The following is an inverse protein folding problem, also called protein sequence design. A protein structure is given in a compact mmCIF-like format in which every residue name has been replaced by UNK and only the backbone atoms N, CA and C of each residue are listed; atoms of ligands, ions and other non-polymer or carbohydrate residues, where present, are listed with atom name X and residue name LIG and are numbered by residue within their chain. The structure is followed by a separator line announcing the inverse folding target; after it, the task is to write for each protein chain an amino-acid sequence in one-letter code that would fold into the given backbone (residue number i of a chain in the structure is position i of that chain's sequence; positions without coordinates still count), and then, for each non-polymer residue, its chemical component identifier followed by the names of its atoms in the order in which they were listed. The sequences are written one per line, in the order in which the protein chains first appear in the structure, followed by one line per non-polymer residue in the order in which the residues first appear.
data_IF_937661366990
#
_entry.id   IF_937661366990
#
_cell.length_a   1.000
_cell.length_b   1.000
_cell.length_c   1.000
_cell.angle_alpha   90.00
_cell.angle_beta   90.00
_cell.angle_gamma   90.00
#
_symmetry.space_group_name_H-M   'P 1'
#
loop_
_entity.id
_entity.type
_entity.pdbx_description
1 polymer ?
#
# COMPACT_ATOMS: atom_id res chain seq x y z
N UNK A 1 0.41 11.05 4.80
CA UNK A 1 0.57 11.76 6.04
C UNK A 1 -0.28 11.29 7.82
N UNK A 2 -0.46 10.17 7.22
CA UNK A 2 -1.21 9.04 8.24
C UNK A 2 -0.55 8.29 9.24
N UNK A 3 0.31 7.31 8.87
CA UNK A 3 1.19 6.24 9.61
C UNK A 3 1.93 7.46 10.46
N UNK A 4 2.24 8.07 10.09
CA UNK A 4 3.77 8.80 11.05
C UNK A 4 3.28 9.85 11.99
N UNK A 5 2.27 10.43 12.05
CA UNK A 5 1.10 11.19 12.92
C UNK A 5 0.84 10.40 13.87
N UNK A 6 -0.08 9.03 13.34
CA UNK A 6 -0.66 7.88 14.21
C UNK A 6 0.42 7.79 15.47
N UNK A 7 1.43 6.87 15.18
CA UNK A 7 2.89 6.74 15.82
C UNK A 7 3.29 7.66 16.69
N UNK A 8 3.67 9.00 16.49
CA UNK A 8 4.10 10.31 16.89
C UNK A 8 3.28 10.22 17.91
N UNK A 9 1.84 10.89 18.10
CA UNK A 9 0.88 11.35 18.87
C UNK A 9 0.81 9.86 19.77
N UNK A 10 0.88 8.27 20.01
CA UNK A 10 0.79 7.39 20.56
C UNK A 10 2.26 6.76 21.34
N UNK A 11 3.17 7.28 21.12
CA UNK A 11 4.77 6.77 21.70
C UNK A 11 4.20 6.03 22.51
N UNK A 12 4.09 6.03 23.78
CA UNK A 12 3.91 4.84 24.74
C UNK A 12 2.84 3.90 24.77
N UNK A 13 2.92 2.40 24.44
CA UNK A 13 2.42 1.30 24.49
C UNK A 13 3.02 0.96 25.80
N UNK A 14 1.73 -0.12 26.67
CA UNK A 14 2.33 -0.98 27.73
C UNK A 14 2.73 -2.61 27.29
N UNK A 15 2.69 -2.94 26.01
CA UNK A 15 3.31 -4.15 25.47
C UNK A 15 3.59 -3.65 23.85
N UNK A 16 4.25 -4.52 23.28
CA UNK A 16 4.37 -4.62 21.97
C UNK A 16 3.27 -5.06 21.25
N UNK A 17 2.41 -5.79 21.40
CA UNK A 17 1.32 -6.58 20.91
C UNK A 17 0.46 -5.33 20.93
N UNK A 18 0.22 -3.70 21.83
CA UNK A 18 -0.22 -3.01 21.64
C UNK A 18 0.25 -1.91 20.17
N UNK A 19 1.56 -2.35 20.26
CA UNK A 19 2.17 -1.72 19.47
C UNK A 19 1.61 -2.07 18.11
N UNK A 20 1.90 -3.25 17.75
CA UNK A 20 1.38 -3.86 16.62
C UNK A 20 0.02 -3.80 16.37
N UNK A 21 -0.53 -3.95 17.01
CA UNK A 21 -2.60 -3.78 16.50
C UNK A 21 -2.77 -2.22 16.49
N UNK A 22 -1.72 -1.13 17.10
CA UNK A 22 -2.05 0.04 16.59
C UNK A 22 -1.92 0.11 15.17
N UNK A 23 -0.30 -0.51 14.80
CA UNK A 23 0.01 -0.29 13.30
C UNK A 23 -0.94 -1.19 12.42
N UNK A 24 -1.73 -1.93 12.75
CA UNK A 24 -2.50 -2.54 12.06
C UNK A 24 -3.85 -2.15 11.87
N UNK A 25 -3.94 -1.04 12.89
CA UNK A 25 -5.26 -0.53 12.50
C UNK A 25 -5.09 0.72 11.66
N UNK A 26 -3.96 1.23 12.25
CA UNK A 26 -3.76 2.76 11.40
C UNK A 26 -3.39 2.36 9.95
N UNK A 27 -3.06 0.89 9.22
CA UNK A 27 -2.95 0.61 8.23
C UNK A 27 -4.15 0.11 7.48
N UNK A 28 -4.89 -0.46 8.28
CA UNK A 28 -6.43 -0.90 7.41
C UNK A 28 -7.48 0.08 7.29
N UNK A 29 -7.50 1.04 8.40
CA UNK A 29 -8.27 2.67 7.93
C UNK A 29 -7.77 3.65 6.75
N UNK A 30 -6.59 2.94 6.51
CA UNK A 30 -5.90 3.88 5.52
C UNK A 30 -6.36 3.24 4.25
N UNK A 31 -6.42 1.99 4.02
CA UNK A 31 -6.70 0.86 3.03
C UNK A 31 -8.29 1.11 2.56
N UNK A 32 -8.94 1.40 3.98
CA UNK A 32 -10.67 1.61 3.71
C UNK A 32 -10.37 3.15 3.06
N UNK A 33 -9.68 4.10 2.91
CA UNK A 33 -9.99 5.55 1.91
C UNK A 33 -9.53 4.83 0.49
N UNK A 34 -10.87 5.16 -0.53
CA UNK A 34 -10.84 5.40 -1.86
C UNK A 34 -9.48 5.33 -2.35
N UNK A 35 -8.08 4.67 -2.77
CA UNK A 35 -7.33 5.24 -3.82
C UNK A 35 -7.57 5.89 -4.90
N UNK A 36 -7.56 7.14 -5.27
CA UNK A 36 -7.72 7.89 -6.48
C UNK A 36 -6.45 6.59 -7.53
N UNK A 37 -7.17 6.18 -8.37
CA UNK A 37 -6.76 5.46 -9.31
C UNK A 37 -5.67 6.46 -9.79
N UNK A 38 -4.15 5.37 -9.85
CA UNK A 38 -2.85 6.11 -10.64
C UNK A 38 -2.49 7.27 -12.27
N UNK A 39 -2.76 8.09 -11.77
CA UNK A 39 -2.61 9.06 -13.45
C UNK A 39 -1.90 8.36 -14.24
N UNK A 40 -2.30 7.74 -15.02
CA UNK A 40 -2.20 7.51 -16.32
C UNK A 40 -1.91 6.23 -16.26
N UNK A 41 -2.43 5.31 -15.55
CA UNK A 41 -1.90 3.97 -15.23
C UNK A 41 -2.09 3.46 -16.71
N UNK A 42 -3.12 3.45 -18.11
CA UNK A 42 -3.13 2.67 -18.74
C UNK A 42 -1.75 3.08 -19.73
N UNK A 43 -1.12 4.36 -19.85
CA UNK A 43 0.34 4.68 -20.73
C UNK A 43 1.23 3.83 -20.12
N UNK A 44 1.13 3.83 -18.58
CA UNK A 44 2.67 3.10 -17.48
C UNK A 44 2.37 1.70 -18.34
N UNK A 45 1.23 1.14 -18.16
CA UNK A 45 0.85 -0.05 -18.46
C UNK A 45 1.18 -0.80 -19.80
N UNK A 46 0.84 0.12 -20.93
CA UNK A 46 1.79 -0.45 -22.27
C UNK A 46 3.13 0.00 -21.87
N UNK A 47 3.79 0.42 -21.16
CA UNK A 47 5.42 0.63 -21.24
C UNK A 47 5.93 -0.87 -20.40
N UNK A 48 4.97 -0.79 -19.36
CA UNK A 48 5.24 -2.43 -18.80
C UNK A 48 5.22 -3.47 -19.73
N UNK A 49 4.51 -3.65 -20.28
CA UNK A 49 3.93 -4.63 -21.27
C UNK A 49 5.25 -4.77 -22.64
N UNK A 50 5.66 -3.72 -22.79
CA UNK A 50 7.07 -3.92 -23.56
C UNK A 50 8.42 -4.42 -22.71
N UNK A 51 8.76 -3.59 -21.56
CA UNK A 51 9.57 -3.63 -20.93
C UNK A 51 9.74 -5.24 -20.24
N UNK A 52 8.40 -5.77 -19.69
CA UNK A 52 8.34 -6.77 -19.59
C UNK A 52 7.28 -7.66 -19.92
N UNK A 53 7.27 -7.81 -21.35
CA UNK A 53 6.83 -9.15 -22.12
C UNK A 53 6.73 -10.04 -21.65
N UNK A 54 7.47 -10.89 -21.48
CA UNK A 54 8.15 -12.55 -21.25
C UNK A 54 7.03 -12.79 -19.48
N UNK A 55 7.06 -11.83 -18.69
CA UNK A 55 6.08 -11.51 -17.49
C UNK A 55 4.26 -11.33 -17.55
N UNK A 56 4.26 -11.05 -19.18
CA UNK A 56 3.08 -11.12 -19.19
C UNK A 56 2.70 -12.14 -20.53
N UNK A 57 3.56 -12.38 -20.56
CA UNK A 57 2.85 -14.05 -21.98
C UNK A 57 3.16 -15.03 -20.68
N UNK A 58 3.82 -15.10 -20.20
CA UNK A 58 3.89 -16.44 -19.26
C UNK A 58 2.82 -16.76 -18.61
N UNK A 59 1.87 -15.83 -18.35
CA UNK A 59 0.48 -15.89 -17.54
C UNK A 59 -0.56 -16.35 -18.48
N UNK A 60 0.01 -16.39 -19.81
CA UNK A 60 -1.36 -16.93 -21.15
C UNK A 60 -1.31 -18.68 -20.90
N UNK A 61 -0.81 -19.43 -20.56
CA UNK A 61 -0.09 -20.86 -20.85
C UNK A 61 -0.63 -21.34 -18.98
#
# INVERSE_FOLDING_TARGET
MQLRKIIKTRGHFPNDEAAIKLLWLALRNMLTKSVRATFNWKSAMNQFAILSEERFTAARG
#
